data_IF_912704026095
#
_entry.id   IF_912704026095
#
_cell.length_a   1.000
_cell.length_b   1.000
_cell.length_c   1.000
_cell.angle_alpha   90.00
_cell.angle_beta   90.00
_cell.angle_gamma   90.00
#
_symmetry.space_group_name_H-M   'P 1'
#
loop_
_entity.id
_entity.type
_entity.pdbx_description
1 polymer ?
#
# COMPACT_ATOMS: atom_id res chain seq x y z
N UNK A 1 2.15 22.41 -4.49
CA UNK A 1 2.35 21.44 -4.04
C UNK A 1 1.69 19.97 -5.32
N UNK A 2 2.69 19.27 -5.50
CA UNK A 2 2.45 19.00 -6.89
C UNK A 2 2.23 17.28 -6.77
N UNK A 3 0.86 16.57 -6.55
CA UNK A 3 1.01 15.07 -6.60
C UNK A 3 1.14 14.41 -8.12
N UNK A 4 2.19 13.14 -7.69
CA UNK A 4 2.48 12.84 -9.04
C UNK A 4 1.84 11.25 -8.72
N UNK A 5 1.04 11.01 -9.82
CA UNK A 5 -0.31 9.83 -9.63
C UNK A 5 0.57 8.90 -10.77
N UNK A 6 0.92 7.78 -10.46
CA UNK A 6 1.23 6.90 -11.37
C UNK A 6 0.66 5.56 -11.59
N UNK A 7 0.16 5.36 -12.76
CA UNK A 7 -1.52 4.26 -12.91
C UNK A 7 -0.84 2.89 -13.04
N UNK A 8 -0.73 1.61 -12.76
CA UNK A 8 0.06 0.77 -13.07
C UNK A 8 -1.28 -0.82 -12.86
N UNK A 9 -2.03 -1.37 -13.89
CA UNK A 9 -2.45 -2.76 -13.75
C UNK A 9 -1.72 -4.09 -13.03
N UNK A 10 -0.41 -3.51 -12.85
CA UNK A 10 0.22 -4.85 -12.35
C UNK A 10 0.80 -4.49 -11.21
N UNK A 11 0.42 -3.86 -10.41
CA UNK A 11 0.83 -2.91 -8.96
C UNK A 11 -0.89 -3.56 -8.13
N UNK A 12 -0.11 -4.56 -6.72
CA UNK A 12 -1.41 -5.35 -6.22
C UNK A 12 -0.34 -5.16 -4.71
N UNK A 13 -1.23 -4.83 -3.80
CA UNK A 13 -0.99 -5.33 -2.66
C UNK A 13 -1.39 -6.41 -1.78
N UNK A 14 -0.76 -6.82 -0.78
CA UNK A 14 -0.54 -7.99 0.14
C UNK A 14 -0.54 -7.84 1.60
N UNK A 15 -0.86 -8.74 2.27
CA UNK A 15 -0.45 -8.97 3.45
C UNK A 15 0.10 -10.15 3.69
N UNK A 16 0.56 -10.67 4.99
CA UNK A 16 0.75 -11.47 5.64
C UNK A 16 -0.12 -11.79 6.63
N UNK A 17 -0.81 -12.73 6.93
CA UNK A 17 -2.03 -13.10 7.90
C UNK A 17 -1.02 -13.22 9.63
N UNK A 18 -1.87 -13.25 10.16
CA UNK A 18 -1.36 -13.38 12.19
C UNK A 18 -0.71 -14.95 12.20
N UNK A 19 -0.80 -15.64 11.03
CA UNK A 19 0.10 -16.88 11.28
C UNK A 19 1.08 -17.04 10.29
N UNK A 20 2.43 -17.50 11.42
CA UNK A 20 3.97 -17.69 10.54
C UNK A 20 3.75 -18.07 9.05
N UNK A 21 2.94 -18.42 8.26
CA UNK A 21 2.60 -19.77 7.05
C UNK A 21 1.67 -18.90 6.35
N UNK A 22 1.44 -17.41 6.36
CA UNK A 22 0.16 -16.83 5.59
C UNK A 22 0.79 -16.54 4.42
N UNK A 23 0.17 -17.28 3.62
CA UNK A 23 0.33 -17.26 1.97
C UNK A 23 -0.23 -15.70 1.31
N UNK A 24 0.89 -15.41 1.19
CA UNK A 24 0.35 -13.49 0.68
C UNK A 24 -0.76 -13.30 0.02
N UNK A 25 -2.07 -13.19 0.08
CA UNK A 25 -3.02 -12.76 -0.96
C UNK A 25 -2.77 -11.75 -1.64
N UNK A 26 -2.92 -11.62 -2.88
CA UNK A 26 -3.17 -10.77 -4.24
C UNK A 26 -4.70 -10.17 -3.64
N UNK A 27 -4.36 -8.51 -2.94
CA UNK A 27 -5.98 -8.15 -3.40
C UNK A 27 -6.23 -7.24 -4.35
N UNK A 28 -7.18 -7.84 -5.01
CA UNK A 28 -7.55 -7.03 -6.40
C UNK A 28 -8.33 -5.83 -6.07
N UNK A 29 -8.31 -4.56 -6.69
CA UNK A 29 -8.99 -3.30 -6.83
C UNK A 29 -10.69 -3.81 -7.00
N UNK A 30 -11.11 -2.71 -6.55
CA UNK A 30 -12.68 -2.91 -7.10
C UNK A 30 -13.05 -1.50 -8.11
N UNK A 31 -11.85 -1.13 -8.23
CA UNK A 31 -12.26 0.30 -9.18
C UNK A 31 -11.03 -0.22 -10.23
N UNK A 32 -11.39 0.72 -11.66
CA UNK A 32 -10.33 0.64 -12.92
C UNK A 32 -9.82 1.37 -12.91
N UNK A 33 -9.64 2.87 -12.32
CA UNK A 33 -8.65 3.83 -12.10
C UNK A 33 -7.71 3.81 -10.84
N UNK A 34 -7.11 2.68 -11.39
CA UNK A 34 -5.90 2.49 -10.04
C UNK A 34 -5.01 2.96 -10.07
N UNK A 35 -4.82 4.49 -8.98
CA UNK A 35 -3.33 4.92 -9.07
C UNK A 35 -2.65 3.98 -7.94
N UNK A 36 -1.73 2.97 -8.80
CA UNK A 36 -0.68 2.42 -8.31
C UNK A 36 0.17 2.97 -7.37
N UNK A 37 0.52 4.21 -7.51
CA UNK A 37 1.29 5.10 -6.26
C UNK A 37 0.65 6.80 -6.77
N UNK A 38 0.81 7.54 -5.77
CA UNK A 38 -0.07 8.38 -5.61
C UNK A 38 1.64 9.04 -4.33
N UNK A 39 2.75 9.83 -4.68
CA UNK A 39 3.40 11.09 -3.91
C UNK A 39 2.93 12.06 -3.51
N UNK A 40 2.52 12.17 -1.98
CA UNK A 40 2.32 13.45 -1.21
C UNK A 40 3.93 13.64 -1.02
N UNK A 41 3.42 14.75 -0.29
CA UNK A 41 4.80 16.11 0.63
C UNK A 41 5.22 15.09 1.58
N UNK A 42 3.87 13.87 2.36
CA UNK A 42 4.20 13.01 3.86
C UNK A 42 4.62 11.77 3.01
N UNK A 43 4.54 11.22 2.32
CA UNK A 43 5.03 10.23 2.05
C UNK A 43 3.97 9.29 0.87
N UNK A 44 4.77 8.11 0.36
CA UNK A 44 3.65 7.20 -0.89
C UNK A 44 2.20 6.83 -0.24
N UNK A 45 1.50 6.63 -1.04
CA UNK A 45 -0.13 6.33 -0.86
C UNK A 45 -0.19 5.47 -2.09
N UNK A 46 -0.44 4.49 -1.59
CA UNK A 46 -1.00 3.07 -2.61
C UNK A 46 -2.51 3.66 -2.61
N UNK A 47 -2.97 2.56 -4.09
CA UNK A 47 -4.48 3.03 -3.94
C UNK A 47 -4.99 4.23 -3.92
N UNK A 48 -6.02 4.52 -3.95
CA UNK A 48 -6.49 5.92 -3.88
C UNK A 48 -6.63 6.23 -2.05
N UNK A 49 -5.70 6.18 -1.33
CA UNK A 49 -5.55 6.65 -0.20
C UNK A 49 -5.66 5.58 0.63
N UNK A 50 -5.61 4.18 0.37
CA UNK A 50 -6.09 3.13 0.62
C UNK A 50 -4.88 2.54 1.65
N UNK A 51 -3.89 2.77 1.47
CA UNK A 51 -2.72 2.90 2.37
C UNK A 51 -1.24 3.76 2.25
N UNK A 52 -1.56 4.58 3.13
CA UNK A 52 -0.16 5.88 2.92
C UNK A 52 0.55 5.71 4.42
N UNK A 53 1.49 5.80 3.93
CA UNK A 53 2.40 6.01 5.11
C UNK A 53 3.17 7.74 5.06
N UNK A 54 3.37 7.98 6.42
CA UNK A 54 4.69 9.21 6.14
C UNK A 54 6.05 8.74 7.16
N UNK A 55 6.77 8.97 6.03
CA UNK A 55 7.91 8.09 6.15
C UNK A 55 8.86 9.31 7.24
N UNK A 56 8.36 10.66 7.97
CA UNK A 56 8.95 11.38 8.82
C UNK A 56 8.82 11.33 10.14
N UNK A 57 7.66 10.83 10.39
CA UNK A 57 7.57 10.31 11.90
C UNK A 57 6.76 8.62 12.11
N UNK A 58 7.32 7.73 11.00
CA UNK A 58 6.84 6.43 10.86
C UNK A 58 5.10 6.16 10.87
N UNK A 59 4.58 6.63 11.20
CA UNK A 59 3.02 6.37 11.12
C UNK A 59 2.34 6.00 9.63
N UNK A 60 1.63 5.33 9.82
CA UNK A 60 0.36 4.66 8.25
C UNK A 60 -0.82 5.17 8.72
N UNK A 61 -1.50 5.00 8.13
CA UNK A 61 -2.83 5.22 7.65
C UNK A 61 -3.86 4.01 6.51
N UNK A 62 -4.64 3.15 6.77
CA UNK A 62 -4.95 2.26 6.68
C UNK A 62 -6.72 2.72 6.09
N UNK A 63 -7.07 2.65 5.03
CA UNK A 63 -8.89 3.13 4.49
C UNK A 63 -9.16 2.21 3.49
N UNK A 64 -10.08 1.12 3.87
CA UNK A 64 -10.57 0.02 3.31
C UNK A 64 -11.79 0.34 2.09
N UNK A 65 -11.05 1.54 1.03
CA UNK A 65 -12.08 1.56 0.47
C UNK A 65 -11.79 0.87 -1.41
N UNK A 66 -11.28 0.57 -1.83
CA UNK A 66 -11.04 0.45 -3.28
C UNK A 66 -10.45 -1.52 -3.20
N UNK A 67 -10.15 -1.88 -2.20
CA UNK A 67 -9.12 -3.57 -1.97
C UNK A 67 -10.88 -4.12 -1.57
N UNK A 68 -10.86 -5.94 -2.20
CA UNK A 68 -12.19 -6.33 -1.21
C UNK A 68 -11.87 -7.05 -0.41
N UNK A 69 -10.97 -6.78 -0.05
CA UNK A 69 -10.67 -7.49 1.58
C UNK A 69 -9.43 -6.56 2.47
N UNK A 70 -10.37 -6.78 3.58
CA UNK A 70 -8.89 -6.08 4.50
C UNK A 70 -7.25 -6.13 4.79
N UNK A 71 -6.68 -5.33 4.62
CA UNK A 71 -5.22 -5.69 4.62
C UNK A 71 -4.48 -5.63 5.98
N UNK A 72 -4.88 -4.41 6.82
CA UNK A 72 -4.85 -4.14 8.10
C UNK A 72 -6.16 -4.57 8.91
N UNK A 73 -5.65 -5.11 10.32
CA UNK A 73 -7.12 -4.66 11.75
C UNK A 73 -7.55 -3.24 11.57
N UNK A 74 -6.68 -2.71 11.99
CA UNK A 74 -6.97 -1.03 12.09
C UNK A 74 -6.45 -0.03 10.92
N UNK A 75 -6.92 1.25 11.24
CA UNK A 75 -6.60 2.51 10.91
C UNK A 75 -5.43 3.25 10.80
N UNK A 76 -5.23 3.12 11.94
CA UNK A 76 -3.60 3.88 11.93
C UNK A 76 -2.46 2.57 12.42
N UNK A 77 -1.11 2.94 12.15
CA UNK A 77 -0.25 1.68 12.15
C UNK A 77 1.15 2.76 12.83
N UNK A 78 2.09 2.09 13.34
CA UNK A 78 3.48 2.57 13.33
C UNK A 78 4.42 1.62 12.19
N UNK A 79 5.21 1.97 11.88
CA UNK A 79 6.12 1.41 10.98
C UNK A 79 7.58 0.93 12.00
N UNK A 80 7.83 -0.28 12.37
CA UNK A 80 8.31 -1.14 12.79
C UNK A 80 10.29 -0.51 11.88
N UNK A 81 9.84 -1.18 10.59
CA UNK A 81 10.93 -1.36 10.07
C UNK A 81 9.75 -1.19 8.48
N UNK A 82 11.04 -0.84 7.49
CA UNK A 82 10.38 -0.98 6.11
C UNK A 82 11.42 -0.99 5.22
N UNK A 83 11.04 -1.55 4.17
CA UNK A 83 12.42 -2.67 3.16
C UNK A 83 11.75 -1.94 1.87
N UNK A 84 12.55 -2.02 0.85
CA UNK A 84 12.67 -2.03 -0.71
C UNK A 84 13.14 -2.71 -1.45
N UNK A 85 12.61 -3.83 -1.93
CA UNK A 85 12.95 -4.46 -3.11
C UNK A 85 13.09 -4.48 -4.50
N UNK A 86 14.35 -4.54 -5.07
CA UNK A 86 14.13 -4.32 -6.59
C UNK A 86 14.91 -5.68 -7.09
N UNK A 87 13.80 -6.30 -8.07
CA UNK A 87 14.27 -7.50 -9.21
C UNK A 87 15.12 -6.50 -10.33
N UNK A 88 16.01 -7.41 -9.92
CA UNK A 88 17.41 -6.74 -10.89
C UNK A 88 17.41 -7.98 -12.10
N UNK A 89 16.74 -7.92 -13.24
CA UNK A 89 17.01 -8.78 -14.13
C UNK A 89 18.26 -9.08 -14.93
N UNK A 90 18.83 -10.56 -14.76
CA UNK A 90 20.25 -10.77 -15.00
C UNK A 90 20.23 -10.71 -16.24
#
# INVERSE_FOLDING_TARGET
NVFEYRYSTKSFLFTFGTTDAAIPSRIESTDNYFTAIRSTHDGPCFGKRDLFFNLNNRSGVYDSEMYTVSILDRHYFEIAELEVFKVVKI
#
